data_IF_833045522085
#
_entry.id   IF_833045522085
#
_cell.length_a   1.000
_cell.length_b   1.000
_cell.length_c   1.000
_cell.angle_alpha   90.00
_cell.angle_beta   90.00
_cell.angle_gamma   90.00
#
_symmetry.space_group_name_H-M   'P 1'
#
loop_
_entity.id
_entity.type
_entity.pdbx_description
1 polymer ?
#
# COMPACT_ATOMS: atom_id res chain seq x y z
N UNK A 1 5.96 -6.79 13.97
CA UNK A 1 4.18 -7.72 12.79
C UNK A 1 4.83 -9.01 13.03
N UNK A 2 3.61 -9.85 13.24
CA UNK A 2 3.26 -11.50 13.09
C UNK A 2 3.49 -11.42 11.32
N UNK A 3 5.02 -12.41 11.15
CA UNK A 3 5.05 -12.88 10.17
C UNK A 3 3.71 -12.63 9.04
N UNK A 4 3.50 -12.28 7.68
CA UNK A 4 2.26 -12.36 7.37
C UNK A 4 2.18 -13.76 6.55
N UNK A 5 1.23 -14.73 6.77
CA UNK A 5 0.94 -16.06 6.71
C UNK A 5 1.15 -15.91 5.19
N UNK A 6 1.70 -17.17 4.51
CA UNK A 6 2.26 -17.35 3.36
C UNK A 6 0.16 -17.27 2.75
N UNK A 7 -0.75 -17.64 2.51
CA UNK A 7 -1.90 -17.70 2.35
C UNK A 7 -1.96 -15.57 1.84
N UNK A 8 -1.93 -15.05 2.82
CA UNK A 8 -1.88 -13.57 2.95
C UNK A 8 -1.39 -13.08 1.66
N UNK A 9 -0.29 -13.39 1.78
CA UNK A 9 0.78 -13.01 0.77
C UNK A 9 0.13 -12.96 -0.71
N UNK A 10 -0.15 -14.33 -0.78
CA UNK A 10 -0.62 -14.77 -2.33
C UNK A 10 -1.65 -14.49 -2.73
N UNK A 11 -2.42 -13.88 -1.66
CA UNK A 11 -3.85 -13.39 -2.01
C UNK A 11 -3.26 -11.36 -2.17
N UNK A 12 -2.40 -10.97 -1.95
CA UNK A 12 -2.04 -9.94 -2.25
C UNK A 12 -0.88 -9.28 -2.87
N UNK A 13 -0.50 -10.26 -4.08
CA UNK A 13 0.39 -10.55 -4.76
C UNK A 13 -0.54 -10.43 -6.58
N UNK A 14 -1.68 -11.25 -5.94
CA UNK A 14 -2.74 -11.12 -6.81
C UNK A 14 -3.35 -9.39 -7.33
N UNK A 15 -3.44 -8.54 -6.19
CA UNK A 15 -4.17 -7.19 -6.20
C UNK A 15 -4.15 -6.79 -7.56
N UNK A 16 -2.88 -6.66 -8.66
CA UNK A 16 -2.48 -6.02 -9.49
C UNK A 16 -3.12 -7.46 -10.95
N UNK A 17 -3.32 -7.81 -10.57
CA UNK A 17 -4.09 -9.04 -12.09
C UNK A 17 -5.49 -8.21 -12.42
N UNK A 18 -5.66 -7.74 -13.79
CA UNK A 18 -6.38 -7.73 -14.29
C UNK A 18 -7.80 -7.79 -13.87
N UNK A 19 -7.59 -9.49 -14.11
CA UNK A 19 -9.33 -10.41 -13.77
C UNK A 19 -9.37 -10.80 -12.50
N UNK A 20 -8.25 -10.50 -11.32
CA UNK A 20 -8.81 -11.18 -10.02
C UNK A 20 -10.07 -10.52 -9.30
N UNK A 21 -9.98 -11.66 -8.90
CA UNK A 21 -11.65 -11.32 -8.53
C UNK A 21 -11.32 -12.51 -7.15
N UNK A 22 -11.42 -12.09 -5.32
CA UNK A 22 -11.90 -12.12 -4.20
C UNK A 22 -12.77 -12.75 -3.61
N UNK A 23 -12.76 -13.93 -3.03
CA UNK A 23 -13.75 -14.31 -2.61
C UNK A 23 -14.14 -13.90 -0.73
N UNK A 24 -15.13 -14.29 -0.11
CA UNK A 24 -15.57 -13.64 1.06
C UNK A 24 -14.09 -14.10 2.03
N UNK A 25 -13.93 -15.14 1.85
CA UNK A 25 -12.96 -15.33 2.53
C UNK A 25 -11.25 -14.94 2.56
N UNK A 26 -10.98 -14.72 1.23
CA UNK A 26 -9.84 -13.81 0.85
C UNK A 26 -9.79 -12.20 1.28
N UNK A 27 -10.98 -12.19 1.20
CA UNK A 27 -11.10 -10.57 1.62
C UNK A 27 -11.09 -10.40 3.28
N UNK A 28 -11.48 -11.18 4.11
CA UNK A 28 -11.61 -11.98 5.56
C UNK A 28 -9.96 -11.26 6.28
N UNK A 29 -9.32 -12.17 5.26
CA UNK A 29 -8.14 -12.28 5.18
C UNK A 29 -6.97 -11.08 5.33
N UNK A 30 -7.47 -10.16 4.73
CA UNK A 30 -6.86 -9.44 3.90
C UNK A 30 -7.17 -7.79 4.59
N UNK A 31 -8.38 -8.11 5.63
CA UNK A 31 -9.39 -6.91 6.16
C UNK A 31 -8.45 -6.55 7.38
N UNK A 32 -7.90 -7.09 8.24
CA UNK A 32 -6.97 -6.36 9.64
C UNK A 32 -5.39 -5.98 9.09
N UNK A 33 -4.98 -6.47 7.75
CA UNK A 33 -4.04 -5.83 7.38
C UNK A 33 -4.35 -4.28 6.65
N UNK A 34 -5.50 -4.28 5.63
CA UNK A 34 -6.28 -3.27 5.18
C UNK A 34 -6.18 -2.17 6.45
N UNK A 35 -6.66 -2.41 7.62
CA UNK A 35 -6.99 -1.44 8.73
C UNK A 35 -5.57 -1.24 9.52
N UNK A 36 -4.86 -2.12 9.12
CA UNK A 36 -3.31 -1.78 10.05
C UNK A 36 -2.53 -0.22 9.74
N UNK A 37 -1.68 -0.06 10.41
CA UNK A 37 -0.96 1.25 10.54
C UNK A 37 0.87 0.93 10.95
N UNK A 38 1.28 1.23 9.07
CA UNK A 38 2.53 0.77 9.44
C UNK A 38 3.26 1.56 10.85
N UNK A 39 3.96 1.14 11.71
CA UNK A 39 4.83 1.92 12.84
C UNK A 39 6.25 2.13 11.99
N UNK A 40 6.66 3.50 12.10
CA UNK A 40 8.25 3.87 11.79
C UNK A 40 9.09 3.13 12.94
N UNK A 41 9.95 2.31 12.91
CA UNK A 41 10.93 2.13 13.52
C UNK A 41 12.25 3.16 13.65
N UNK A 42 12.26 3.95 14.42
CA UNK A 42 13.07 4.95 14.57
C UNK A 42 14.81 4.89 14.75
N UNK A 43 15.60 5.23 13.57
CA UNK A 43 16.93 5.06 13.73
C UNK A 43 17.94 5.35 15.13
N UNK A 44 18.22 4.27 16.01
CA UNK A 44 18.95 4.68 17.14
C UNK A 44 20.90 5.57 16.65
N UNK A 45 20.66 6.75 17.72
CA UNK A 45 22.26 7.41 16.85
C UNK A 45 23.46 6.88 16.90
N UNK A 46 23.54 5.69 17.36
CA UNK A 46 24.70 4.74 16.66
C UNK A 46 24.26 3.87 15.54
N UNK A 47 23.03 3.67 15.26
CA UNK A 47 22.97 2.69 13.80
C UNK A 47 22.96 4.53 12.35
N UNK A 48 22.56 5.63 12.95
CA UNK A 48 22.88 6.94 12.17
C UNK A 48 24.31 6.94 11.79
N UNK A 49 25.32 6.97 13.12
CA UNK A 49 26.46 7.35 12.71
C UNK A 49 27.05 6.05 12.02
N UNK A 50 27.35 4.90 12.14
CA UNK A 50 27.65 3.75 11.71
C UNK A 50 27.45 3.88 9.96
N UNK A 51 26.20 4.43 9.63
CA UNK A 51 25.51 4.22 8.37
C UNK A 51 26.21 5.41 7.80
N UNK A 52 26.58 6.61 8.29
CA UNK A 52 26.82 7.85 7.78
C UNK A 52 28.74 7.81 7.31
N UNK A 53 29.10 6.31 8.59
CA UNK A 53 30.29 5.88 8.38
C UNK A 53 31.10 4.92 7.03
N UNK A 54 29.77 3.97 6.81
CA UNK A 54 29.52 3.27 5.58
C UNK A 54 30.37 4.65 4.50
N UNK A 55 28.93 5.16 4.23
CA UNK A 55 29.15 6.36 3.19
C UNK A 55 30.06 6.97 3.18
N UNK A 56 30.79 7.22 4.06
CA UNK A 56 32.23 7.90 4.20
C UNK A 56 33.31 6.91 4.11
N UNK A 57 33.22 6.15 3.85
CA UNK A 57 34.56 4.70 3.71
C UNK A 57 34.10 4.99 2.23
N UNK A 58 32.94 4.61 1.68
CA UNK A 58 32.92 4.05 0.34
C UNK A 58 32.69 5.10 -0.67
N UNK A 59 32.65 6.36 -0.55
CA UNK A 59 32.66 7.39 -1.32
C UNK A 59 33.36 8.50 -1.06
N UNK A 60 34.39 9.41 -1.83
CA UNK A 60 34.94 10.50 -1.61
C UNK A 60 34.21 11.21 -1.28
N UNK A 61 34.80 12.18 0.20
CA UNK A 61 34.15 13.14 0.49
C UNK A 61 35.55 14.07 0.01
N UNK A 62 34.41 15.44 0.41
CA UNK A 62 35.82 16.88 -0.09
C UNK A 62 36.44 16.93 1.25
N UNK A 63 37.70 17.36 0.87
CA UNK A 63 38.70 17.59 2.06
C UNK A 63 38.45 18.52 3.02
N UNK A 64 37.65 18.27 3.81
CA UNK A 64 37.43 18.62 5.03
C UNK A 64 38.61 18.95 6.11
N UNK A 65 39.08 19.74 6.61
CA UNK A 65 39.93 19.77 8.08
C UNK A 65 38.65 19.09 9.18
N UNK A 66 39.84 18.89 10.15
CA UNK A 66 38.87 17.88 11.48
C UNK A 66 38.04 18.39 12.02
N UNK A 67 38.16 19.44 12.17
CA UNK A 67 36.65 20.39 13.12
C UNK A 67 35.72 20.87 11.82
N UNK A 68 35.70 20.73 10.76
CA UNK A 68 34.78 21.08 9.65
C UNK A 68 33.87 19.53 9.59
N UNK A 69 34.93 18.58 9.52
CA UNK A 69 34.38 17.13 9.31
C UNK A 69 33.60 17.13 10.67
N UNK A 70 33.99 17.28 11.86
CA UNK A 70 33.19 17.19 13.20
C UNK A 70 31.73 17.97 13.09
N UNK A 71 31.84 18.87 12.59
CA UNK A 71 31.07 19.57 12.66
C UNK A 71 29.60 19.37 11.65
N UNK A 72 30.42 18.91 10.30
CA UNK A 72 29.33 18.03 8.90
C UNK A 72 28.79 16.89 9.72
N UNK A 73 29.29 16.08 10.37
CA UNK A 73 28.75 14.83 10.92
C UNK A 73 27.30 14.88 12.45
N UNK A 74 28.18 16.25 13.50
CA UNK A 74 27.09 16.86 14.40
C UNK A 74 25.42 17.33 13.36
N UNK A 75 25.54 18.09 12.60
CA UNK A 75 24.59 18.31 11.31
C UNK A 75 23.92 17.80 10.73
N UNK A 76 24.75 16.25 10.32
CA UNK A 76 23.97 14.78 10.06
C UNK A 76 23.10 13.97 10.65
N UNK A 77 24.01 13.83 11.92
CA UNK A 77 23.18 13.39 13.33
C UNK A 77 22.05 14.03 13.84
N UNK A 78 21.68 15.54 13.45
CA UNK A 78 20.56 16.06 14.18
C UNK A 78 19.86 16.06 13.16
N UNK A 79 20.14 16.17 11.75
CA UNK A 79 19.03 15.70 10.61
C UNK A 79 18.39 14.44 10.55
N UNK A 80 18.91 14.17 10.67
CA UNK A 80 18.16 12.37 10.58
C UNK A 80 18.21 12.18 12.11
N UNK A 81 17.94 12.80 12.82
CA UNK A 81 17.33 12.12 14.22
C UNK A 81 15.53 11.71 14.03
N UNK A 82 15.58 10.32 14.92
CA UNK A 82 13.92 10.07 14.61
C UNK A 82 13.57 9.68 12.79
N UNK A 83 14.53 9.69 12.32
CA UNK A 83 14.17 8.64 10.76
C UNK A 83 14.49 7.40 10.99
N UNK A 84 13.29 7.11 9.87
CA UNK A 84 13.17 5.40 9.70
C UNK A 84 14.77 4.82 9.98
N UNK A 85 15.15 3.79 10.70
CA UNK A 85 16.29 2.63 10.20
C UNK A 85 16.40 2.38 8.84
N UNK A 86 15.13 1.60 8.91
CA UNK A 86 14.99 0.70 6.57
C UNK A 86 15.08 1.88 6.23
N UNK A 87 14.16 3.05 6.10
CA UNK A 87 14.41 4.24 5.05
C UNK A 87 15.71 4.71 4.88
N UNK A 88 16.35 4.55 5.90
CA UNK A 88 17.83 5.53 6.31
C UNK A 88 18.78 4.16 5.32
N UNK A 89 18.69 2.90 5.94
CA UNK A 89 19.09 1.82 5.12
C UNK A 89 18.98 1.66 3.60
N UNK A 90 17.92 2.02 3.12
CA UNK A 90 17.63 1.99 1.95
C UNK A 90 18.05 3.57 1.25
N UNK A 91 17.75 4.50 1.58
CA UNK A 91 18.45 5.36 1.03
C UNK A 91 20.05 5.42 1.13
N UNK A 92 20.98 4.62 2.49
CA UNK A 92 22.76 4.53 2.11
C UNK A 92 23.04 3.76 1.17
N UNK A 93 22.14 2.41 0.51
CA UNK A 93 22.50 1.88 -0.40
C UNK A 93 22.16 2.16 -2.05
N UNK A 94 21.03 3.07 -1.81
CA UNK A 94 20.58 4.19 -3.23
C UNK A 94 21.98 5.27 -3.78
N UNK A 95 22.14 5.96 -2.63
CA UNK A 95 23.46 6.71 -2.87
C UNK A 95 24.94 5.59 -2.79
N UNK A 96 25.18 5.19 -2.89
CA UNK A 96 25.98 4.06 -2.99
C UNK A 96 26.26 3.65 -4.58
N UNK A 97 24.99 2.86 -4.58
CA UNK A 97 24.07 2.41 -6.21
C UNK A 97 24.46 4.23 -7.25
N UNK A 98 23.98 4.92 -6.78
CA UNK A 98 23.81 5.99 -7.71
C UNK A 98 24.97 7.58 -7.64
N UNK A 99 25.96 7.24 -6.51
CA UNK A 99 26.55 8.50 -6.74
C UNK A 99 27.45 8.46 -6.49
N UNK A 100 28.67 9.35 -6.94
CA UNK A 100 30.01 9.09 -6.86
C UNK A 100 30.62 10.17 -6.22
N UNK A 101 30.24 10.98 -4.60
CA UNK A 101 30.71 11.45 -3.99
C UNK A 101 29.32 11.68 -2.80
N UNK A 102 29.75 11.71 -1.56
CA UNK A 102 29.40 12.05 -0.24
C UNK A 102 27.92 12.70 -0.96
N UNK A 103 27.36 11.84 -0.48
CA UNK A 103 25.84 12.77 -0.60
C UNK A 103 25.53 13.89 0.55
N UNK A 104 24.65 15.08 0.10
CA UNK A 104 23.96 15.66 0.98
C UNK A 104 23.12 15.05 1.74
N UNK A 105 22.80 16.09 3.43
CA UNK A 105 20.98 15.56 4.05
C UNK A 105 20.17 15.36 3.06
N UNK A 106 19.94 16.89 2.09
CA UNK A 106 19.04 16.62 1.08
C UNK A 106 18.89 15.22 0.46
N UNK A 107 19.73 14.91 -0.38
CA UNK A 107 19.84 14.03 -1.41
C UNK A 107 19.84 12.70 -0.83
N UNK A 108 20.27 12.60 1.08
CA UNK A 108 19.75 10.95 1.55
C UNK A 108 17.99 11.21 1.70
N UNK A 109 17.51 12.35 2.19
CA UNK A 109 16.13 12.54 2.51
C UNK A 109 15.47 12.01 1.43
N UNK A 110 15.68 13.02 -0.13
CA UNK A 110 14.79 12.31 -1.04
C UNK A 110 14.77 11.24 -1.35
N UNK A 111 16.16 10.71 -1.00
CA UNK A 111 15.72 8.89 -1.48
C UNK A 111 14.81 8.03 -0.12
N UNK A 112 15.07 8.73 0.89
CA UNK A 112 14.59 8.37 2.16
C UNK A 112 12.71 8.21 1.74
N UNK A 113 12.41 9.36 1.04
CA UNK A 113 10.97 9.71 1.11
C UNK A 113 10.66 8.60 -0.11
N UNK A 114 11.28 7.86 -0.88
CA UNK A 114 11.53 6.76 -1.87
C UNK A 114 10.95 5.85 -1.57
N UNK A 115 11.43 5.63 -0.49
CA UNK A 115 11.21 4.25 0.20
C UNK A 115 9.51 3.87 0.90
N UNK A 116 9.32 2.74 0.19
CA UNK A 116 8.24 2.21 0.91
C UNK A 116 7.92 0.60 1.74
N UNK A 117 7.93 0.94 2.96
CA UNK A 117 7.98 -0.20 3.82
C UNK A 117 7.22 -1.10 3.62
N UNK A 118 7.64 -2.83 3.66
CA UNK A 118 7.19 -3.65 3.32
C UNK A 118 5.48 -3.62 3.64
N UNK A 119 5.56 -3.28 5.10
CA UNK A 119 4.22 -3.31 5.88
C UNK A 119 3.29 -2.20 4.80
N UNK A 120 3.41 -1.56 4.50
CA UNK A 120 2.86 0.01 4.26
C UNK A 120 2.41 -0.50 2.56
N UNK A 121 3.20 -1.15 1.88
CA UNK A 121 3.48 -1.43 0.46
C UNK A 121 1.84 -3.08 0.94
N UNK A 122 1.98 -3.49 1.43
CA UNK A 122 1.49 -4.58 2.04
C UNK A 122 -0.25 -4.35 2.11
N UNK A 123 -0.32 -3.30 3.37
CA UNK A 123 -1.55 -2.34 3.69
C UNK A 123 -2.19 -1.55 2.41
N UNK A 124 -1.38 -0.77 1.51
CA UNK A 124 -2.05 -0.80 0.39
C UNK A 124 -2.59 -1.45 -0.54
N UNK A 125 -1.90 -2.61 -0.59
CA UNK A 125 -2.46 -3.61 -1.88
C UNK A 125 -3.83 -4.18 -0.70
N UNK A 126 -4.02 -4.51 0.17
CA UNK A 126 -5.14 -4.77 1.01
C UNK A 126 -6.21 -3.87 0.80
N UNK A 127 -5.81 -2.56 0.85
CA UNK A 127 -6.87 -1.48 0.79
C UNK A 127 -7.35 -0.75 -0.71
N UNK A 128 -6.11 -1.51 -1.76
CA UNK A 128 -7.04 -1.59 -3.12
C UNK A 128 -7.89 -2.52 -3.79
N UNK A 129 -7.62 -4.24 -2.95
CA UNK A 129 -8.39 -5.05 -3.25
C UNK A 129 -9.85 -4.51 -2.52
N UNK A 130 -10.10 -4.24 -1.41
CA UNK A 130 -11.38 -4.00 -0.69
C UNK A 130 -12.06 -3.22 -1.27
N UNK A 131 -11.24 -2.24 -2.32
CA UNK A 131 -11.56 -0.70 -2.69
C UNK A 131 -11.99 -1.00 -4.30
N UNK A 132 -11.70 -2.22 -5.03
CA UNK A 132 -12.16 -2.03 -6.03
C UNK A 132 -13.44 -3.17 -6.11
N UNK A 133 -13.44 -3.63 -5.04
CA UNK A 133 -14.68 -4.26 -5.28
C UNK A 133 -14.78 -5.56 -5.72
N UNK A 134 -14.11 -6.22 -6.74
CA UNK A 134 -14.12 -7.35 -7.38
C UNK A 134 -13.85 -8.56 -6.71
N UNK A 135 -15.28 -8.28 -5.65
CA UNK A 135 -16.03 -9.91 -5.03
C UNK A 135 -16.57 -10.77 -6.22
N UNK A 136 -15.86 -12.19 -5.58
CA UNK A 136 -16.64 -13.12 -6.41
C UNK A 136 -18.06 -13.35 -5.92
N UNK A 137 -18.88 -13.83 -6.79
CA UNK A 137 -20.11 -13.91 -6.25
C UNK A 137 -20.05 -15.17 -5.44
N UNK A 138 -20.85 -15.45 -4.30
CA UNK A 138 -20.52 -16.12 -3.43
C UNK A 138 -21.69 -17.45 -4.25
N UNK A 139 -21.14 -18.48 -4.63
CA UNK A 139 -22.00 -20.21 -5.19
C UNK A 139 -22.54 -20.03 -3.72
N UNK A 140 -23.86 -19.49 -3.68
CA UNK A 140 -25.19 -19.37 -3.01
C UNK A 140 -25.79 -18.51 -2.70
N UNK A 141 -25.57 -16.89 -3.17
CA UNK A 141 -26.38 -15.62 -2.84
C UNK A 141 -27.10 -15.24 -3.53
N UNK A 142 -27.17 -16.13 -5.08
CA UNK A 142 -28.81 -16.30 -5.82
C UNK A 142 -29.92 -16.77 -5.39
N UNK A 143 -30.13 -16.48 -4.28
CA UNK A 143 -31.64 -16.87 -4.10
C UNK A 143 -32.21 -16.09 -5.05
N UNK A 144 -32.57 -17.08 -5.99
CA UNK A 144 -33.53 -16.91 -6.40
C UNK A 144 -34.55 -15.72 -6.48
N UNK A 145 -35.11 -14.76 -6.72
CA UNK A 145 -36.04 -13.85 -5.74
C UNK A 145 -37.19 -14.55 -6.68
N UNK A 146 -38.20 -14.70 -6.11
CA UNK A 146 -39.35 -15.21 -6.03
C UNK A 146 -39.90 -14.39 -7.25
N UNK A 147 -40.90 -15.28 -7.97
CA UNK A 147 -40.92 -13.99 -8.97
C UNK A 147 -42.66 -13.26 -8.34
N UNK A 148 -43.20 -13.22 -7.27
CA UNK A 148 -43.95 -12.63 -6.79
C UNK A 148 -43.10 -11.23 -5.79
N UNK A 149 -42.09 -11.43 -6.16
CA UNK A 149 -41.26 -10.17 -5.48
C UNK A 149 -40.68 -9.34 -6.47
N UNK A 150 -40.45 -10.41 -7.80
CA UNK A 150 -39.73 -9.06 -8.94
C UNK A 150 -41.37 -8.61 -9.28
N UNK A 151 -42.14 -9.01 -9.13
CA UNK A 151 -43.64 -8.37 -9.70
C UNK A 151 -44.00 -7.30 -8.81
N UNK A 152 -43.97 -7.00 -7.59
CA UNK A 152 -44.05 -6.30 -6.83
C UNK A 152 -42.96 -5.12 -6.92
N UNK A 153 -41.92 -5.58 -7.29
CA UNK A 153 -41.29 -4.51 -7.32
C UNK A 153 -41.13 -3.77 -8.70
N UNK A 154 -41.53 -4.73 -9.23
CA UNK A 154 -41.78 -3.68 -10.88
C UNK A 154 -43.00 -3.32 -10.90
N UNK A 155 -43.61 -3.39 -10.22
CA UNK A 155 -45.39 -2.42 -10.03
C UNK A 155 -44.94 -1.60 -9.37
N UNK A 156 -43.65 -1.34 -8.16
CA UNK A 156 -43.37 -0.02 -7.68
C UNK A 156 -42.40 1.05 -8.58
N UNK A 157 -41.69 0.47 -9.54
CA UNK A 157 -41.01 1.09 -10.30
C UNK A 157 -42.51 2.01 -11.08
N UNK A 158 -42.82 0.85 -12.12
CA UNK A 158 -44.00 1.47 -12.81
C UNK A 158 -44.74 2.49 -12.10
N UNK A 159 -45.30 2.81 -10.61
CA UNK A 159 -45.88 3.93 -10.25
C UNK A 159 -45.38 4.98 -10.18
N UNK A 160 -43.97 4.72 -10.17
CA UNK A 160 -42.79 5.96 -10.23
C UNK A 160 -42.57 6.42 -11.50
N UNK A 161 -43.11 6.08 -12.59
CA UNK A 161 -42.62 6.47 -13.81
C UNK A 161 -40.74 5.96 -14.23
N UNK A 162 -40.66 4.73 -13.57
CA UNK A 162 -39.51 4.24 -13.76
C UNK A 162 -39.12 3.18 -14.91
N UNK A 163 -38.77 3.34 -16.02
CA UNK A 163 -38.99 2.20 -17.22
C UNK A 163 -38.58 1.22 -17.12
N UNK A 164 -37.68 0.99 -16.03
CA UNK A 164 -36.61 -0.19 -15.83
C UNK A 164 -37.53 -1.16 -15.26
N UNK A 165 -36.88 -2.65 -16.12
CA UNK A 165 -37.49 -3.74 -15.40
C UNK A 165 -36.85 -5.15 -14.88
N UNK A 166 -37.22 -5.05 -14.03
CA UNK A 166 -36.44 -6.21 -13.47
C UNK A 166 -36.73 -8.05 -14.06
N UNK A 167 -35.89 -8.69 -14.06
CA UNK A 167 -36.22 -10.22 -14.20
C UNK A 167 -35.62 -10.91 -13.27
N UNK A 168 -36.19 -12.55 -12.93
CA UNK A 168 -36.24 -13.30 -11.95
C UNK A 168 -34.49 -14.04 -11.90
N UNK A 169 -34.08 -13.82 -12.91
CA UNK A 169 -32.46 -13.93 -13.10
C UNK A 169 -31.49 -12.81 -12.34
N UNK A 170 -32.05 -11.74 -12.18
CA UNK A 170 -31.19 -10.45 -11.49
C UNK A 170 -31.15 -9.60 -12.68
N UNK A 171 -31.17 -9.41 -14.45
CA UNK A 171 -30.96 -8.25 -15.36
C UNK A 171 -31.99 -7.86 -15.19
N UNK A 172 -31.76 -6.38 -16.02
CA UNK A 172 -32.35 -5.34 -16.31
C UNK A 172 -33.18 -4.58 -17.53
N UNK A 173 -33.83 -4.63 -18.06
CA UNK A 173 -34.22 -3.94 -19.62
C UNK A 173 -35.06 -3.09 -19.54
N UNK A 174 -35.14 -2.21 -20.20
CA UNK A 174 -35.74 -0.93 -20.55
C UNK A 174 -37.16 -1.36 -20.82
N UNK A 175 -38.51 -1.42 -20.68
CA UNK A 175 -39.63 -1.13 -20.99
C UNK A 175 -39.72 -0.57 -22.59
N UNK A 176 -39.80 -0.92 -23.18
CA UNK A 176 -40.10 -0.18 -24.36
C UNK A 176 -41.65 0.77 -24.44
N UNK A 177 -41.29 1.99 -24.06
CA UNK A 177 -42.97 2.68 -24.09
C UNK A 177 -43.55 2.54 -25.52
N UNK A 178 -45.07 1.50 -24.87
CA UNK A 178 -45.99 1.62 -25.95
C UNK A 178 -46.91 2.79 -26.49
#
# INVERSE_FOLDING_TARGET
MPSLTQSARNVLDRAFEPDAVFTAREIALIEPIARAVATPQPAGERYIRQSLGGLSVALPSQATDTVAGTLKLNTYMAMLAGCDERALAYACRRCLDELDWMPTIHQIKDRMAKWVSPEEAAIRRARAIIRAGRRAPEEGDVAAIPPEEVDRVNAFLRTRGIATQFSPDGTTFQAQAA
#
